data_IF_742418614888
#
_entry.id   IF_742418614888
#
_cell.length_a   1.000
_cell.length_b   1.000
_cell.length_c   1.000
_cell.angle_alpha   90.00
_cell.angle_beta   90.00
_cell.angle_gamma   90.00
#
_symmetry.space_group_name_H-M   'P 1'
#
loop_
_entity.id
_entity.type
_entity.pdbx_description
1 polymer ?
#
# COMPACT_ATOMS: atom_id res chain seq x y z
N UNK A 1 33.99 64.90 -51.72
CA UNK A 1 33.84 63.36 -51.63
C UNK A 1 33.53 62.85 -50.43
N UNK A 2 31.74 62.95 -50.63
CA UNK A 2 31.04 62.53 -49.94
C UNK A 2 31.09 61.45 -49.35
N UNK A 3 30.97 61.26 -47.62
CA UNK A 3 30.31 60.17 -47.06
C UNK A 3 29.24 60.05 -46.43
N UNK A 4 28.33 58.93 -47.38
CA UNK A 4 26.82 59.26 -46.40
C UNK A 4 26.89 57.53 -45.53
N UNK A 5 26.33 59.00 -44.65
CA UNK A 5 25.97 58.08 -43.22
C UNK A 5 24.83 57.35 -43.28
N UNK A 6 25.03 56.27 -43.06
CA UNK A 6 23.54 54.83 -43.27
C UNK A 6 23.36 55.16 -41.59
N UNK A 7 22.68 55.31 -41.09
CA UNK A 7 21.77 55.51 -39.93
C UNK A 7 20.94 53.92 -39.99
N UNK A 8 21.33 53.25 -39.03
CA UNK A 8 20.49 51.93 -38.81
C UNK A 8 19.85 51.81 -37.50
N UNK A 9 17.85 52.71 -38.04
CA UNK A 9 17.44 52.75 -36.91
C UNK A 9 17.03 51.15 -36.20
N UNK A 10 17.58 50.73 -35.14
CA UNK A 10 17.62 49.78 -34.53
C UNK A 10 15.68 49.29 -33.70
N UNK A 11 14.79 48.90 -34.82
CA UNK A 11 13.83 49.07 -33.99
C UNK A 11 13.61 48.02 -32.64
N UNK A 12 13.46 48.72 -31.50
CA UNK A 12 13.41 47.51 -30.13
C UNK A 12 11.74 47.47 -30.46
N UNK A 13 11.19 45.81 -30.71
CA UNK A 13 10.05 45.76 -30.57
C UNK A 13 10.22 45.31 -29.35
N UNK A 14 9.53 46.08 -28.31
CA UNK A 14 9.30 45.36 -26.69
C UNK A 14 8.03 44.27 -26.72
N UNK A 15 7.96 42.65 -27.27
CA UNK A 15 6.94 42.08 -26.67
C UNK A 15 6.58 42.37 -25.39
N UNK A 16 5.97 42.57 -24.89
CA UNK A 16 5.02 42.11 -23.13
C UNK A 16 5.07 40.68 -23.19
N UNK A 17 6.44 40.06 -22.69
CA UNK A 17 6.04 38.90 -22.04
C UNK A 17 5.08 38.71 -20.89
N UNK A 18 3.89 38.82 -21.51
CA UNK A 18 2.88 37.76 -20.54
C UNK A 18 2.82 36.88 -20.48
N UNK A 19 3.89 35.85 -20.04
CA UNK A 19 3.62 34.79 -20.02
C UNK A 19 3.87 34.52 -18.23
N UNK A 20 1.91 34.50 -17.94
CA UNK A 20 1.47 33.78 -17.06
C UNK A 20 1.48 31.93 -17.22
N UNK A 21 2.63 31.62 -17.45
CA UNK A 21 2.68 30.06 -18.01
C UNK A 21 2.89 29.63 -16.38
N UNK A 22 2.16 28.79 -15.79
CA UNK A 22 2.04 28.07 -15.09
C UNK A 22 2.86 27.45 -14.81
N UNK A 23 3.75 28.34 -13.91
CA UNK A 23 5.13 27.52 -13.14
C UNK A 23 5.04 26.46 -12.10
N UNK A 24 3.53 25.99 -12.04
CA UNK A 24 3.11 24.87 -11.13
C UNK A 24 3.22 23.70 -11.94
N UNK A 25 3.17 23.73 -13.28
CA UNK A 25 3.14 22.30 -14.20
C UNK A 25 4.74 21.67 -13.69
N UNK A 26 5.79 22.85 -14.05
CA UNK A 26 7.36 22.26 -13.93
C UNK A 26 7.62 21.77 -12.66
N UNK A 27 7.04 21.80 -11.47
CA UNK A 27 7.08 21.23 -9.90
C UNK A 27 6.53 19.73 -10.35
N UNK A 28 5.33 19.94 -10.83
CA UNK A 28 4.05 18.40 -10.81
C UNK A 28 4.89 17.24 -11.80
N UNK A 29 5.76 17.68 -13.00
CA UNK A 29 6.79 17.05 -13.42
C UNK A 29 8.08 16.17 -12.65
N UNK A 30 7.95 16.56 -11.63
CA UNK A 30 9.66 16.05 -10.17
C UNK A 30 8.33 15.58 -9.47
N UNK A 31 6.89 15.74 -9.61
CA UNK A 31 6.76 14.68 -8.38
C UNK A 31 6.27 12.76 -8.62
N UNK A 32 7.05 12.11 -7.87
CA UNK A 32 7.12 11.04 -8.00
C UNK A 32 5.86 10.28 -7.97
N UNK A 33 5.12 9.38 -9.03
CA UNK A 33 3.92 8.85 -8.40
C UNK A 33 3.85 7.76 -7.10
N UNK A 34 3.29 8.10 -6.43
CA UNK A 34 3.10 6.97 -5.06
C UNK A 34 1.50 5.86 -4.93
N UNK A 35 2.46 4.88 -4.47
CA UNK A 35 1.16 4.05 -4.45
C UNK A 35 0.95 3.33 -3.04
N UNK A 36 0.24 3.31 -2.57
CA UNK A 36 -0.07 2.80 -0.99
C UNK A 36 -0.26 1.22 -0.91
N UNK A 37 0.87 0.68 -0.99
CA UNK A 37 0.86 -0.73 -0.58
C UNK A 37 0.46 -1.47 0.49
N UNK A 38 0.53 -0.73 1.51
CA UNK A 38 -0.41 -1.27 2.95
C UNK A 38 -0.90 0.30 3.60
N UNK A 39 -2.06 -0.21 4.56
CA UNK A 39 -2.63 1.39 5.11
C UNK A 39 -1.71 1.30 6.30
N UNK A 40 -1.99 2.40 7.18
CA UNK A 40 -1.64 1.85 8.66
C UNK A 40 -2.43 0.37 8.91
N UNK A 41 -1.55 -0.47 9.90
CA UNK A 41 -1.49 -1.48 10.86
C UNK A 41 -1.45 -1.51 11.83
N UNK A 42 -2.80 -1.61 12.56
CA UNK A 42 -2.25 -1.70 14.56
C UNK A 42 -3.58 -3.15 14.25
N UNK A 43 -2.71 -3.25 15.88
CA UNK A 43 -3.76 -4.91 16.30
C UNK A 43 -3.58 -5.42 17.74
N UNK A 44 -3.74 -6.20 18.03
CA UNK A 44 -3.08 -7.23 19.57
C UNK A 44 -2.97 -8.47 19.14
N UNK A 45 -1.91 -9.01 19.57
CA UNK A 45 -1.97 -10.42 19.35
C UNK A 45 -2.03 -11.40 20.48
N UNK A 46 -2.62 -12.30 20.82
CA UNK A 46 -3.05 -12.91 22.30
C UNK A 46 -2.92 -14.28 21.76
N UNK A 47 -2.20 -15.13 22.82
CA UNK A 47 -2.29 -16.39 22.80
C UNK A 47 -3.09 -16.97 24.06
N UNK A 48 -3.90 -17.96 23.66
CA UNK A 48 -5.28 -18.89 24.29
C UNK A 48 -5.85 -17.48 25.57
N UNK A 49 -6.12 -16.44 25.01
CA UNK A 49 -6.54 -15.35 25.16
C UNK A 49 -5.94 -14.43 26.36
N UNK A 50 -4.75 -14.76 26.75
CA UNK A 50 -3.18 -13.69 27.17
C UNK A 50 -2.64 -13.33 25.94
N UNK A 51 -2.18 -11.65 26.76
CA UNK A 51 -1.95 -10.50 25.55
C UNK A 51 -0.03 -11.47 25.44
N UNK A 52 0.05 -11.53 24.32
CA UNK A 52 1.53 -11.72 23.51
C UNK A 52 2.46 -10.84 23.47
N UNK A 53 3.08 -10.78 24.58
CA UNK A 53 3.96 -9.52 24.43
C UNK A 53 5.34 -9.66 24.08
N UNK A 54 5.91 -9.10 23.82
CA UNK A 54 7.20 -8.51 23.66
C UNK A 54 7.70 -9.54 22.05
N UNK A 55 6.75 -9.54 21.16
CA UNK A 55 6.71 -10.66 19.63
C UNK A 55 7.32 -9.70 19.03
N UNK A 56 8.34 -10.16 18.44
CA UNK A 56 8.34 -9.58 16.77
C UNK A 56 7.13 -9.95 15.64
N UNK A 57 6.70 -9.01 15.30
CA UNK A 57 5.94 -8.55 14.68
C UNK A 57 6.21 -8.51 13.04
N UNK A 58 6.46 -9.26 11.82
CA UNK A 58 7.21 -8.86 10.62
C UNK A 58 5.78 -8.42 9.84
N UNK A 59 6.15 -7.01 8.54
CA UNK A 59 5.38 -7.01 7.23
C UNK A 59 5.84 -6.92 6.34
N UNK A 60 5.13 -7.96 5.78
CA UNK A 60 6.14 -8.42 4.13
C UNK A 60 5.09 -7.66 3.25
N UNK A 61 5.09 -6.83 1.78
CA UNK A 61 4.59 -6.61 0.87
C UNK A 61 5.39 -6.55 -0.43
N UNK A 62 4.88 -6.59 -1.40
CA UNK A 62 5.26 -7.03 -2.65
C UNK A 62 4.21 -5.98 -3.82
N UNK A 63 4.82 -5.26 -4.81
CA UNK A 63 4.36 -4.67 -5.58
C UNK A 63 5.17 -4.48 -6.91
N UNK A 64 4.48 -5.20 -8.07
CA UNK A 64 5.60 -5.54 -9.03
C UNK A 64 6.57 -6.42 -8.79
N UNK A 65 7.52 -6.09 -9.04
CA UNK A 65 9.04 -6.64 -8.78
C UNK A 65 9.79 -6.71 -7.40
N UNK A 66 9.09 -5.39 -6.55
CA UNK A 66 9.77 -4.79 -5.42
C UNK A 66 9.44 -5.76 -4.45
N UNK A 67 10.04 -6.24 -3.38
CA UNK A 67 9.66 -6.45 -1.69
C UNK A 67 9.95 -5.33 -1.57
N UNK A 68 8.77 -5.41 -0.09
CA UNK A 68 9.04 -4.30 1.24
C UNK A 68 8.87 -5.26 2.74
N UNK A 69 9.96 -5.21 3.46
CA UNK A 69 9.61 -5.98 4.64
C UNK A 69 9.97 -4.88 5.89
N UNK A 70 8.86 -4.54 6.70
CA UNK A 70 8.86 -3.99 7.99
C UNK A 70 9.09 -5.02 9.08
N UNK A 71 9.29 -4.65 10.28
CA UNK A 71 9.44 -5.38 11.65
C UNK A 71 8.67 -4.40 12.68
N UNK A 72 8.19 -5.01 13.84
CA UNK A 72 7.69 -4.14 15.35
C UNK A 72 7.74 -5.11 16.14
N UNK A 73 7.55 -4.54 17.51
CA UNK A 73 7.45 -5.92 18.78
C UNK A 73 5.71 -5.50 19.05
N UNK A 74 5.33 -6.40 20.11
CA UNK A 74 4.83 -6.08 20.97
C UNK A 74 4.90 -5.43 21.98
N UNK A 75 3.74 -4.64 22.35
CA UNK A 75 4.28 -4.20 23.88
C UNK A 75 3.29 -5.25 24.78
N UNK A 76 3.61 -4.92 26.41
CA UNK A 76 2.94 -5.75 27.34
C UNK A 76 1.19 -6.41 27.07
N UNK A 77 1.15 -5.38 26.56
CA UNK A 77 -0.46 -5.54 25.87
C UNK A 77 -0.84 -6.73 24.90
N UNK A 78 0.42 -6.83 23.98
CA UNK A 78 0.37 -7.58 22.95
C UNK A 78 -0.31 -6.87 22.07
N UNK A 79 0.31 -5.31 22.00
CA UNK A 79 -0.13 -4.53 20.82
C UNK A 79 0.82 -3.97 19.55
N UNK A 80 0.40 -3.92 18.80
CA UNK A 80 1.71 -3.56 17.66
C UNK A 80 1.37 -2.56 16.29
N UNK A 81 2.22 -2.08 15.67
CA UNK A 81 1.83 -1.05 14.86
C UNK A 81 2.78 -1.07 13.93
N UNK A 82 2.15 -0.35 12.62
CA UNK A 82 3.33 -0.22 11.46
C UNK A 82 2.81 0.66 10.53
N UNK A 83 3.13 1.61 10.13
CA UNK A 83 2.40 2.88 9.22
C UNK A 83 2.63 2.33 8.17
N UNK A 84 1.76 3.19 7.51
CA UNK A 84 1.39 3.01 5.70
C UNK A 84 2.46 2.64 4.89
N UNK A 85 3.07 1.63 4.09
CA UNK A 85 4.03 1.15 3.46
C UNK A 85 3.76 1.68 1.78
N UNK A 86 4.55 2.60 1.39
CA UNK A 86 4.51 2.98 0.12
C UNK A 86 5.71 2.98 -0.42
N UNK A 87 5.06 3.02 -2.14
CA UNK A 87 6.10 2.89 -3.04
C UNK A 87 5.63 4.04 -4.01
N UNK A 88 7.31 4.69 -3.89
CA UNK A 88 7.25 5.88 -4.92
C UNK A 88 7.95 5.43 -6.29
N UNK A 89 7.53 6.02 -6.94
CA UNK A 89 8.15 5.88 -9.07
C UNK A 89 7.98 6.92 -9.73
N UNK A 90 8.87 7.47 -10.70
CA UNK A 90 8.74 8.25 -11.36
C UNK A 90 8.12 8.32 -12.60
N UNK A 91 8.25 7.21 -12.73
CA UNK A 91 7.18 6.76 -14.04
C UNK A 91 5.96 6.24 -13.84
N UNK A 92 4.64 6.39 -14.49
CA UNK A 92 3.15 5.82 -14.37
C UNK A 92 3.47 4.36 -14.38
N UNK A 93 2.65 3.42 -14.34
CA UNK A 93 2.23 1.91 -14.55
C UNK A 93 1.77 2.32 -15.80
N UNK A 94 2.28 1.27 -16.53
CA UNK A 94 1.17 1.21 -17.74
C UNK A 94 0.13 0.37 -17.20
N UNK A 95 -0.84 1.06 -18.27
CA UNK A 95 -2.26 0.33 -17.91
C UNK A 95 -2.60 -0.91 -17.61
N UNK A 96 -1.72 -1.64 -19.12
CA UNK A 96 -1.52 -3.25 -19.05
C UNK A 96 -0.79 -4.06 -18.36
N UNK A 97 -0.19 -3.44 -17.36
CA UNK A 97 0.31 -4.16 -16.60
C UNK A 97 -0.44 -4.43 -15.41
N UNK A 98 -0.63 -5.82 -15.16
CA UNK A 98 -1.50 -5.89 -13.78
C UNK A 98 -0.82 -6.26 -12.74
N UNK A 99 -1.17 -5.26 -11.66
CA UNK A 99 0.10 -5.21 -10.50
C UNK A 99 -1.03 -5.79 -9.38
N UNK A 100 -0.09 -6.61 -8.89
CA UNK A 100 -1.09 -7.59 -7.69
C UNK A 100 -0.21 -6.68 -6.61
N UNK A 101 -0.68 -6.29 -5.56
CA UNK A 101 -0.53 -5.58 -4.20
C UNK A 101 -0.13 -7.31 -3.66
N UNK A 102 0.50 -7.42 -2.43
CA UNK A 102 0.42 -8.32 -2.06
C UNK A 102 0.04 -8.35 -0.29
N UNK A 103 0.30 -8.41 1.00
CA UNK A 103 -0.03 -8.39 2.24
C UNK A 103 0.27 -9.47 3.05
N UNK A 104 1.47 -9.89 4.07
CA UNK A 104 1.62 -10.54 4.82
C UNK A 104 2.31 -9.98 5.98
N UNK A 105 1.20 -10.24 7.09
CA UNK A 105 1.55 -10.13 8.59
C UNK A 105 1.73 -11.31 9.39
N UNK A 106 2.98 -11.26 9.99
CA UNK A 106 3.53 -12.87 10.50
C UNK A 106 4.24 -12.77 11.60
N UNK A 107 4.09 -13.93 12.15
CA UNK A 107 5.31 -14.23 13.32
C UNK A 107 6.41 -15.30 13.36
N UNK A 108 7.04 -15.59 13.92
CA UNK A 108 8.15 -16.84 13.93
C UNK A 108 7.75 -17.52 15.33
N UNK A 109 7.26 -18.75 15.01
CA UNK A 109 7.33 -20.08 15.85
C UNK A 109 7.98 -20.80 15.68
N UNK A 110 8.94 -21.22 16.30
CA UNK A 110 10.31 -22.46 16.46
C UNK A 110 10.86 -22.05 14.46
N UNK A 111 11.12 -20.75 14.31
CA UNK A 111 11.27 -20.52 13.18
C UNK A 111 10.73 -20.99 11.78
N UNK A 112 9.47 -21.02 11.83
CA UNK A 112 8.26 -20.58 10.86
C UNK A 112 7.69 -19.73 10.81
N UNK A 113 7.30 -19.40 9.76
CA UNK A 113 6.37 -18.08 9.54
C UNK A 113 4.90 -18.24 10.06
N UNK A 114 4.21 -18.04 10.85
CA UNK A 114 2.64 -18.24 11.36
C UNK A 114 2.11 -16.73 11.18
N UNK A 115 1.45 -16.94 9.78
CA UNK A 115 0.52 -15.63 8.84
C UNK A 115 -1.00 -15.73 10.03
N UNK A 116 -0.54 -14.57 10.72
CA UNK A 116 -1.39 -13.56 11.17
C UNK A 116 -2.61 -12.97 9.98
N UNK A 117 -1.84 -12.72 8.66
CA UNK A 117 -2.89 -12.16 7.65
C UNK A 117 -1.75 -12.33 6.49
N UNK A 118 -3.04 -12.87 5.84
CA UNK A 118 -2.55 -13.10 3.88
C UNK A 118 -3.26 -12.53 2.98
N UNK A 119 -3.11 -11.18 2.33
CA UNK A 119 -3.74 -11.26 0.98
C UNK A 119 -2.95 -10.79 -0.56
N UNK A 120 -3.46 -11.16 -1.28
CA UNK A 120 -3.02 -10.85 -2.73
C UNK A 120 -4.47 -9.44 -3.20
N UNK A 121 -4.44 -8.64 -3.22
CA UNK A 121 -4.74 -7.24 -3.65
C UNK A 121 -4.33 -6.75 -5.22
N UNK A 122 -5.48 -7.56 -6.04
CA UNK A 122 -4.94 -7.03 -7.40
C UNK A 122 -4.96 -5.47 -7.76
N UNK A 123 -4.96 -4.77 -7.30
CA UNK A 123 -5.27 -3.30 -7.61
C UNK A 123 -4.06 -2.07 -6.69
N UNK A 124 -4.10 -1.20 -7.39
CA UNK A 124 -3.10 0.02 -7.05
C UNK A 124 -3.43 0.36 -5.81
N UNK A 125 -4.53 0.35 -4.69
CA UNK A 125 -4.82 0.72 -3.81
C UNK A 125 -5.62 -0.92 -3.05
N UNK A 126 -5.25 -0.42 -1.31
CA UNK A 126 -6.27 -1.51 -0.77
C UNK A 126 -7.32 -0.78 -0.72
N UNK A 127 -8.55 -1.88 -0.95
CA UNK A 127 -9.99 -1.83 -0.67
C UNK A 127 -10.29 -1.14 0.93
N UNK A 128 -11.08 -0.64 0.83
CA UNK A 128 -11.56 -0.03 2.33
C UNK A 128 -11.87 -0.86 3.71
N UNK A 129 -12.73 -2.58 2.86
CA UNK A 129 -12.69 -3.62 4.20
C UNK A 129 -11.40 -3.95 4.46
N UNK A 130 -10.09 -3.92 3.97
CA UNK A 130 -8.87 -4.20 4.38
C UNK A 130 -8.22 -2.88 4.64
N UNK A 131 -8.70 -2.34 4.71
CA UNK A 131 -8.18 -0.83 5.44
C UNK A 131 -8.73 -1.23 7.00
N UNK A 132 -10.12 -1.15 7.17
CA UNK A 132 -11.07 -1.12 7.88
C UNK A 132 -10.35 -2.09 9.18
N UNK A 133 -10.48 -3.34 8.60
CA UNK A 133 -9.79 -4.72 9.37
C UNK A 133 -7.91 -4.46 10.10
N UNK A 134 -7.02 -3.62 8.35
CA UNK A 134 -6.17 -3.90 9.15
C UNK A 134 -5.88 -2.84 10.58
N UNK A 135 -6.89 -1.57 10.56
CA UNK A 135 -6.29 -0.57 11.36
C UNK A 135 -6.81 -1.28 12.77
N UNK A 136 -7.60 -2.21 13.08
CA UNK A 136 -7.67 -2.98 14.38
C UNK A 136 -7.75 -4.43 14.32
N UNK A 137 -6.85 -4.89 14.21
CA UNK A 137 -6.75 -6.48 13.97
C UNK A 137 -7.00 -6.61 15.52
N UNK A 138 -7.57 -8.15 15.96
CA UNK A 138 -7.74 -9.05 17.21
C UNK A 138 -7.05 -10.60 16.56
N UNK A 139 -6.05 -10.70 17.22
CA UNK A 139 -5.51 -12.02 16.51
C UNK A 139 -5.04 -12.60 17.41
N UNK A 140 -5.16 -14.20 17.36
CA UNK A 140 -5.24 -15.03 18.19
C UNK A 140 -4.39 -16.24 17.83
N UNK A 141 -3.22 -16.77 18.29
CA UNK A 141 -2.07 -17.60 17.60
C UNK A 141 -2.82 -18.71 17.88
N UNK A 142 -3.64 -19.09 18.67
CA UNK A 142 -4.01 -20.13 19.11
C UNK A 142 -5.09 -20.90 18.09
N UNK A 143 -5.59 -19.51 17.32
CA UNK A 143 -6.98 -19.73 16.34
C UNK A 143 -6.33 -20.50 14.92
N UNK A 144 -6.93 -21.15 15.09
CA UNK A 144 -6.76 -21.94 13.00
C UNK A 144 -6.93 -20.77 12.46
N UNK A 145 -6.05 -20.72 11.40
CA UNK A 145 -6.19 -19.86 9.75
C UNK A 145 -8.13 -19.86 9.27
N UNK A 146 -8.55 -19.12 8.21
CA UNK A 146 -9.39 -19.16 8.19
C UNK A 146 -9.23 -18.75 6.33
N UNK A 147 -9.76 -18.93 5.41
CA UNK A 147 -10.04 -17.94 4.26
C UNK A 147 -11.18 -16.89 4.77
N UNK A 148 -11.12 -15.96 4.48
CA UNK A 148 -12.81 -15.02 4.07
C UNK A 148 -12.59 -14.59 2.98
N UNK A 149 -14.05 -14.46 2.52
CA UNK A 149 -14.28 -14.27 0.92
C UNK A 149 -15.13 -12.86 1.13
N UNK A 150 -14.65 -11.85 -0.16
CA UNK A 150 -14.97 -10.59 0.09
C UNK A 150 -15.78 -10.49 -1.36
N UNK A 151 -16.83 -9.71 -1.32
CA UNK A 151 -17.42 -9.38 -2.84
C UNK A 151 -15.73 -8.52 -3.48
N UNK A 152 -16.15 -8.66 -4.84
CA UNK A 152 -15.17 -7.59 -5.23
C UNK A 152 -15.99 -6.38 -5.65
N UNK A 153 -15.56 -5.14 -5.49
CA UNK A 153 -16.32 -4.54 -5.57
C UNK A 153 -15.60 -3.44 -7.14
N UNK A 154 -14.71 -3.81 -7.58
CA UNK A 154 -14.29 -3.55 -9.03
C UNK A 154 -15.28 -4.25 -9.97
N UNK A 155 -15.36 -5.61 -9.32
CA UNK A 155 -16.20 -6.79 -10.34
C UNK A 155 -17.25 -7.63 -10.11
N UNK A 156 -18.29 -6.45 -9.83
CA UNK A 156 -19.01 -7.48 -8.62
C UNK A 156 -19.94 -8.91 -8.60
N UNK A 157 -19.70 -9.24 -10.65
CA UNK A 157 -19.93 -10.63 -10.79
C UNK A 157 -18.92 -11.05 -11.30
N UNK A 158 -17.54 -10.49 -10.64
CA UNK A 158 -16.34 -11.73 -10.86
C UNK A 158 -15.99 -12.48 -9.24
N UNK A 159 -15.05 -12.85 -9.51
CA UNK A 159 -14.36 -14.09 -8.51
C UNK A 159 -14.44 -13.14 -6.86
N UNK A 160 -15.14 -13.90 -5.89
CA UNK A 160 -14.30 -12.92 -4.70
C UNK A 160 -13.23 -13.21 -4.31
N UNK A 161 -13.34 -11.86 -3.84
CA UNK A 161 -11.56 -11.46 -3.41
C UNK A 161 -11.54 -12.44 -1.73
N UNK A 162 -9.94 -13.21 -1.83
CA UNK A 162 -9.63 -14.03 -0.69
C UNK A 162 -8.97 -13.20 -0.08
N UNK A 163 -8.97 -13.48 1.39
CA UNK A 163 -7.93 -13.25 2.60
C UNK A 163 -7.89 -14.91 3.56
N UNK A 164 -6.65 -14.78 3.97
CA UNK A 164 -6.03 -16.03 5.27
C UNK A 164 -5.51 -15.25 6.12
N UNK A 165 -6.58 -15.46 7.03
CA UNK A 165 -6.31 -14.75 8.05
C UNK A 165 -6.43 -15.72 9.99
N UNK A 166 -5.67 -15.61 10.62
CA UNK A 166 -6.10 -16.16 12.39
C UNK A 166 -6.92 -15.14 12.94
N UNK A 167 -7.06 -13.72 12.64
CA UNK A 167 -7.84 -12.68 13.00
C UNK A 167 -9.24 -12.64 13.18
N UNK A 168 -9.57 -12.02 13.94
CA UNK A 168 -11.03 -11.62 13.66
C UNK A 168 -11.37 -10.74 12.57
N UNK A 169 -12.15 -10.69 11.51
CA UNK A 169 -12.90 -10.29 10.37
C UNK A 169 -13.84 -9.72 10.20
N UNK A 170 -13.91 -8.35 10.24
CA UNK A 170 -15.90 -7.98 9.92
C UNK A 170 -15.83 -7.97 8.30
N UNK A 171 -16.87 -7.53 7.65
CA UNK A 171 -17.25 -7.58 6.43
C UNK A 171 -17.33 -8.78 5.34
N UNK A 172 -17.24 -9.61 5.94
CA UNK A 172 -16.89 -10.87 4.93
C UNK A 172 -18.30 -11.53 4.41
N UNK A 173 -18.15 -12.02 3.38
CA UNK A 173 -19.61 -13.05 2.77
C UNK A 173 -19.47 -13.84 3.25
N UNK A 174 -18.76 -14.68 3.32
CA UNK A 174 -18.25 -16.46 3.93
C UNK A 174 -17.22 -16.77 4.55
N UNK A 175 -16.86 -17.43 5.17
CA UNK A 175 -15.20 -17.92 5.82
C UNK A 175 -15.45 -19.92 5.96
N UNK A 176 -14.30 -20.16 5.61
CA UNK A 176 -14.11 -21.34 5.25
C UNK A 176 -12.82 -22.00 6.24
N UNK A 177 -12.67 -22.82 7.12
CA UNK A 177 -11.51 -23.34 7.67
C UNK A 177 -10.10 -23.49 6.62
N UNK A 178 -9.27 -22.99 6.63
CA UNK A 178 -8.23 -23.44 6.01
C UNK A 178 -8.00 -25.09 6.54
N UNK A 179 -8.20 -25.76 5.17
CA UNK A 179 -7.52 -27.30 5.34
C UNK A 179 -6.25 -27.40 4.94
N UNK A 180 -4.86 -27.47 5.75
CA UNK A 180 -3.62 -27.36 5.53
C UNK A 180 -3.71 -28.88 4.67
N UNK A 181 -3.68 -29.55 3.52
CA UNK A 181 -3.68 -30.50 2.86
C UNK A 181 -2.08 -31.44 3.36
#
# INVERSE_FOLDING_TARGET
MNTTQLMAALLFISFPLTSQGNMLSIFDFFKKNEYVLSPEISGHLTQDGQAFSHRDVYLEGGFLKHRYNDKTQTDLNGYFHFEPMVHAQWLKKSPLNQTYSYIGIYILIENEKTYLWESILGYEQPFNFIKNNLNNLNCNISTPDYLYYFKNPVVPNGVDLMLLSRCEIKGYKRREKNQEE
#
